data_IF_705445364022
#
_entry.id   IF_705445364022
#
_cell.length_a   1.000
_cell.length_b   1.000
_cell.length_c   1.000
_cell.angle_alpha   90.00
_cell.angle_beta   90.00
_cell.angle_gamma   90.00
#
_symmetry.space_group_name_H-M   'P 1'
#
loop_
_entity.id
_entity.type
_entity.pdbx_description
1 polymer ?
#
# COMPACT_ATOMS: atom_id res chain seq x y z
N UNK A 1 -6.46 -15.93 1.30
CA UNK A 1 -7.54 -16.70 1.46
C UNK A 1 -6.70 -18.48 2.39
N UNK A 2 -5.71 -19.01 2.01
CA UNK A 2 -5.28 -19.86 2.73
C UNK A 2 -5.18 -19.78 4.17
N UNK A 3 -4.64 -18.73 4.93
CA UNK A 3 -4.49 -18.26 6.16
C UNK A 3 -6.11 -18.09 6.90
N UNK A 4 -6.82 -17.56 5.94
CA UNK A 4 -8.37 -17.23 6.58
C UNK A 4 -9.14 -18.76 6.77
N UNK A 5 -9.00 -19.86 5.81
CA UNK A 5 -9.44 -21.24 5.91
C UNK A 5 -8.85 -21.91 7.25
N UNK A 6 -6.94 -21.64 7.29
CA UNK A 6 -6.86 -22.18 8.50
C UNK A 6 -7.17 -21.91 9.57
N UNK A 7 -7.50 -20.55 10.27
CA UNK A 7 -7.85 -20.14 11.31
C UNK A 7 -9.60 -20.02 11.45
N UNK A 8 -10.48 -20.01 10.29
CA UNK A 8 -11.76 -20.60 10.42
C UNK A 8 -12.02 -21.99 11.06
N UNK A 9 -10.62 -22.86 10.62
CA UNK A 9 -11.03 -24.14 11.07
C UNK A 9 -10.78 -24.23 12.68
N UNK A 10 -9.92 -23.40 12.84
CA UNK A 10 -9.57 -23.43 14.82
C UNK A 10 -10.10 -22.80 15.31
N UNK A 11 -10.56 -21.52 14.66
CA UNK A 11 -11.67 -20.29 15.80
C UNK A 11 -13.14 -21.31 15.47
N UNK A 12 -13.71 -21.93 16.23
CA UNK A 12 -15.23 -22.06 16.70
C UNK A 12 -15.82 -21.48 17.50
N UNK A 13 -16.65 -20.63 17.36
CA UNK A 13 -17.79 -19.61 18.23
C UNK A 13 -18.74 -19.09 17.81
N UNK A 14 -19.35 -18.91 18.18
CA UNK A 14 -20.84 -18.14 17.87
C UNK A 14 -20.59 -16.74 18.06
N UNK A 15 -20.58 -15.55 16.84
CA UNK A 15 -20.29 -14.40 16.60
C UNK A 15 -21.75 -14.19 16.43
N UNK A 16 -21.56 -13.28 18.37
CA UNK A 16 -23.01 -12.20 18.54
C UNK A 16 -22.57 -11.17 17.36
N UNK A 17 -23.50 -10.90 16.35
CA UNK A 17 -23.42 -10.04 15.15
C UNK A 17 -23.59 -8.85 16.05
N UNK A 18 -23.32 -7.80 16.74
CA UNK A 18 -23.42 -6.73 17.82
C UNK A 18 -24.12 -5.73 16.62
N UNK A 19 -25.44 -6.10 16.64
CA UNK A 19 -26.70 -5.46 15.91
C UNK A 19 -25.61 -3.62 16.02
N UNK A 20 -25.45 -3.45 14.85
CA UNK A 20 -25.09 -2.19 14.14
C UNK A 20 -26.67 -0.99 14.49
N UNK A 21 -26.92 -1.14 15.97
CA UNK A 21 -28.25 0.04 16.17
C UNK A 21 -27.24 1.19 16.86
N UNK A 22 -27.62 2.27 16.14
CA UNK A 22 -27.22 3.51 16.97
C UNK A 22 -26.10 4.37 16.74
N UNK A 23 -25.61 4.19 15.13
CA UNK A 23 -24.66 5.35 14.63
C UNK A 23 -24.95 5.85 13.58
N UNK A 24 -26.46 6.26 13.25
CA UNK A 24 -26.74 7.45 12.45
C UNK A 24 -26.87 8.25 12.96
N UNK A 25 -25.19 8.99 13.15
CA UNK A 25 -25.37 10.77 13.14
C UNK A 25 -25.86 10.67 11.81
N UNK A 26 -27.16 11.29 11.84
CA UNK A 26 -27.80 11.93 10.66
C UNK A 26 -26.58 12.91 9.93
N UNK A 27 -25.92 12.79 9.20
CA UNK A 27 -24.93 13.73 8.39
C UNK A 27 -26.10 14.73 7.96
N UNK A 28 -25.33 15.62 8.54
CA UNK A 28 -26.07 17.16 8.32
C UNK A 28 -26.00 17.88 6.73
N UNK A 29 -25.29 16.87 5.85
CA UNK A 29 -24.72 16.71 4.40
C UNK A 29 -25.31 15.95 3.78
N UNK A 30 -26.28 16.79 2.88
CA UNK A 30 -27.11 16.36 1.56
C UNK A 30 -26.37 14.93 1.06
N UNK A 31 -26.76 14.01 0.75
CA UNK A 31 -26.50 12.31 -0.01
C UNK A 31 -26.32 12.96 -1.35
N UNK A 32 -26.77 13.77 -1.78
CA UNK A 32 -26.24 14.06 -3.16
C UNK A 32 -24.82 14.65 -3.19
N UNK A 33 -24.94 15.80 -2.65
CA UNK A 33 -23.04 16.28 -2.45
C UNK A 33 -21.83 15.51 -1.80
N UNK A 34 -22.50 14.57 -0.79
CA UNK A 34 -21.51 13.44 -0.41
C UNK A 34 -21.25 12.02 -1.60
N UNK A 35 -22.13 11.77 -2.64
CA UNK A 35 -22.01 11.16 -3.64
C UNK A 35 -21.32 11.83 -4.81
N UNK A 36 -21.82 12.89 -4.95
CA UNK A 36 -21.02 14.16 -5.97
C UNK A 36 -19.83 14.20 -5.80
N UNK A 37 -19.10 14.54 -4.47
CA UNK A 37 -17.86 14.51 -4.04
C UNK A 37 -17.00 13.53 -4.26
N UNK A 38 -17.64 12.37 -3.76
CA UNK A 38 -16.93 10.97 -3.79
C UNK A 38 -16.78 10.53 -5.24
N UNK A 39 -17.84 10.34 -6.08
CA UNK A 39 -17.58 10.44 -7.57
C UNK A 39 -16.42 11.35 -8.48
N UNK A 40 -16.67 12.71 -8.18
CA UNK A 40 -15.24 13.33 -8.20
C UNK A 40 -14.03 13.31 -7.75
N UNK A 41 -13.87 12.85 -6.64
CA UNK A 41 -12.47 12.35 -5.84
C UNK A 41 -12.22 10.87 -6.60
N UNK A 42 -13.22 9.89 -6.99
CA UNK A 42 -13.05 8.58 -7.90
C UNK A 42 -12.44 9.41 -9.54
N UNK A 43 -13.16 10.11 -9.70
CA UNK A 43 -12.55 10.74 -11.28
C UNK A 43 -11.40 11.55 -11.22
N UNK A 44 -11.27 11.98 -10.29
CA UNK A 44 -9.71 12.98 -9.81
C UNK A 44 -8.35 11.86 -9.58
N UNK A 45 -8.65 10.63 -9.02
CA UNK A 45 -7.58 9.39 -9.02
C UNK A 45 -7.54 8.45 -10.06
N UNK A 46 -8.68 8.42 -11.08
CA UNK A 46 -9.03 7.63 -12.58
C UNK A 46 -8.07 8.83 -13.58
N UNK A 47 -8.17 9.79 -13.69
CA UNK A 47 -7.82 11.01 -14.41
C UNK A 47 -6.14 11.08 -14.52
N UNK A 48 -5.36 10.93 -12.73
CA UNK A 48 -4.04 10.82 -12.98
C UNK A 48 -3.16 9.98 -13.69
N UNK A 49 -3.49 8.38 -13.99
CA UNK A 49 -2.95 8.11 -14.94
C UNK A 49 -3.21 8.34 -16.78
N UNK A 50 -4.55 8.93 -17.04
CA UNK A 50 -4.66 9.59 -18.20
C UNK A 50 -3.62 11.08 -18.21
N UNK A 51 -3.35 12.05 -17.39
CA UNK A 51 -2.54 13.02 -16.92
C UNK A 51 -1.28 12.71 -17.85
N UNK A 52 -0.48 11.86 -17.02
CA UNK A 52 0.84 11.48 -16.87
C UNK A 52 0.96 10.69 -18.51
N UNK A 53 0.05 9.66 -18.66
CA UNK A 53 0.25 9.22 -20.45
C UNK A 53 0.22 10.40 -21.46
N UNK A 54 -0.93 11.60 -21.24
CA UNK A 54 -0.41 12.50 -22.51
C UNK A 54 0.16 13.69 -21.80
N UNK A 55 0.30 13.60 -20.69
CA UNK A 55 1.56 15.04 -20.57
C UNK A 55 3.22 14.72 -20.09
N UNK A 56 3.17 13.39 -20.22
CA UNK A 56 4.77 12.71 -19.99
C UNK A 56 4.58 13.75 -18.16
N UNK A 57 4.43 14.70 -17.56
CA UNK A 57 4.47 14.50 -16.14
C UNK A 57 4.18 14.06 -15.37
N UNK A 58 5.24 14.13 -14.02
CA UNK A 58 5.00 12.91 -12.95
C UNK A 58 3.80 12.96 -12.21
N UNK A 59 3.14 12.04 -11.87
CA UNK A 59 2.00 11.85 -11.27
C UNK A 59 1.34 12.79 -10.23
N UNK A 60 2.16 13.11 -9.34
CA UNK A 60 1.50 13.86 -8.13
C UNK A 60 1.22 15.58 -8.93
N UNK A 61 1.54 16.21 -10.18
CA UNK A 61 1.26 16.99 -10.40
C UNK A 61 -0.53 16.74 -10.96
N UNK A 62 -0.86 15.86 -11.26
CA UNK A 62 -2.29 15.61 -11.77
C UNK A 62 -3.03 15.32 -10.32
N UNK A 63 -2.11 14.51 -9.36
CA UNK A 63 -2.86 14.96 -8.22
C UNK A 63 -3.31 16.27 -7.38
N UNK A 64 -2.27 16.93 -7.71
CA UNK A 64 -2.64 18.56 -7.20
C UNK A 64 -3.42 19.12 -8.07
N UNK A 65 -3.50 18.96 -9.28
CA UNK A 65 -4.33 19.50 -9.75
C UNK A 65 -6.11 19.33 -9.36
N UNK A 66 -6.35 17.73 -9.99
CA UNK A 66 -7.28 17.31 -9.39
C UNK A 66 -7.67 17.38 -7.63
N UNK A 67 -6.95 17.52 -6.89
CA UNK A 67 -7.01 18.50 -5.47
C UNK A 67 -7.51 19.75 -5.74
N UNK A 68 -6.87 20.87 -6.63
CA UNK A 68 -7.49 22.05 -6.69
C UNK A 68 -8.97 21.77 -7.19
N UNK A 69 -8.83 21.45 -8.54
CA UNK A 69 -10.51 21.10 -8.91
C UNK A 69 -11.45 20.87 -7.49
N UNK A 70 -10.93 19.74 -6.92
CA UNK A 70 -11.84 19.82 -5.78
C UNK A 70 -12.25 19.87 -4.89
N UNK A 71 -10.86 21.18 -4.53
CA UNK A 71 -11.57 22.53 -3.39
C UNK A 71 -12.45 23.29 -3.83
N UNK A 72 -11.73 23.58 -5.36
CA UNK A 72 -12.84 24.94 -6.09
C UNK A 72 -14.13 24.32 -5.92
N UNK A 73 -14.58 23.58 -6.44
CA UNK A 73 -15.84 22.51 -6.22
C UNK A 73 -17.08 22.72 -5.26
N UNK A 74 -16.09 21.70 -4.12
CA UNK A 74 -16.24 22.15 -2.43
C UNK A 74 -16.28 23.33 -2.10
N UNK A 75 -15.81 24.56 -2.24
CA UNK A 75 -15.79 25.58 -2.29
C UNK A 75 -17.26 26.41 -2.77
N UNK A 76 -17.46 25.94 -3.76
CA UNK A 76 -18.51 26.65 -4.79
C UNK A 76 -19.99 25.96 -4.39
N UNK A 77 -20.00 24.47 -3.75
CA UNK A 77 -20.86 23.42 -3.54
C UNK A 77 -21.25 24.49 -1.69
N UNK A 78 -20.64 24.37 -1.34
CA UNK A 78 -20.67 24.96 0.04
C UNK A 78 -20.66 26.68 0.73
N UNK A 79 -20.55 27.08 -0.44
CA UNK A 79 -20.48 28.83 -0.29
C UNK A 79 -21.21 29.23 0.86
N UNK A 80 -23.11 28.93 0.76
CA UNK A 80 -23.86 29.45 1.07
C UNK A 80 -24.62 28.80 2.57
N UNK A 81 -23.26 27.67 2.98
CA UNK A 81 -23.74 27.45 4.22
C UNK A 81 -22.88 27.88 5.51
N UNK A 82 -23.59 27.60 6.57
CA UNK A 82 -22.85 27.72 7.87
C UNK A 82 -21.11 26.65 7.93
N UNK A 83 -20.27 28.14 8.81
CA UNK A 83 -19.32 27.33 8.94
C UNK A 83 -19.10 25.73 9.50
N UNK A 84 -20.08 25.77 10.26
CA UNK A 84 -19.96 23.97 11.19
C UNK A 84 -20.14 23.05 9.74
N UNK A 85 -20.87 23.33 8.68
CA UNK A 85 -21.71 22.28 7.60
C UNK A 85 -20.71 22.23 6.98
N UNK A 86 -19.41 23.10 6.48
CA UNK A 86 -18.59 22.94 5.57
C UNK A 86 -17.76 22.14 5.45
N UNK A 87 -17.71 21.07 4.32
CA UNK A 87 -16.74 20.05 4.19
C UNK A 87 -15.54 21.01 3.15
N UNK A 88 -14.74 21.57 3.86
CA UNK A 88 -13.75 22.28 3.41
C UNK A 88 -12.63 21.08 3.01
N UNK A 89 -11.80 21.62 1.90
CA UNK A 89 -10.50 20.91 1.92
C UNK A 89 -9.67 20.97 2.50
N UNK A 90 -9.24 21.89 3.11
CA UNK A 90 -8.60 22.11 4.62
C UNK A 90 -8.58 21.51 6.10
N UNK A 91 -10.39 21.90 5.94
CA UNK A 91 -10.44 20.33 7.11
C UNK A 91 -9.99 18.71 6.87
N UNK A 92 -10.07 18.59 5.60
CA UNK A 92 -9.48 17.13 5.28
C UNK A 92 -7.75 17.14 5.45
N UNK A 93 -7.53 18.32 4.88
CA UNK A 93 -5.77 17.96 5.26
C UNK A 93 -5.37 18.20 6.46
N UNK A 94 -5.99 18.75 7.43
CA UNK A 94 -5.46 18.87 8.64
C UNK A 94 -6.15 17.49 9.64
N UNK A 95 -6.87 16.61 8.74
CA UNK A 95 -6.70 15.04 8.88
C UNK A 95 -5.34 14.40 8.83
N UNK A 96 -4.54 14.79 7.87
CA UNK A 96 -3.69 14.00 6.97
C UNK A 96 -2.68 13.45 8.30
N UNK A 97 -2.51 12.63 8.57
CA UNK A 97 -1.49 11.73 9.61
C UNK A 97 0.09 11.88 9.45
N UNK A 98 0.14 13.56 9.71
CA UNK A 98 2.02 14.00 9.73
C UNK A 98 2.88 13.00 9.82
N UNK A 99 2.76 12.01 11.15
CA UNK A 99 3.53 11.18 11.72
C UNK A 99 3.60 9.78 10.88
N UNK A 100 2.64 9.49 10.27
CA UNK A 100 2.89 8.64 9.42
C UNK A 100 3.90 9.11 7.99
N UNK A 101 3.74 10.15 7.88
CA UNK A 101 4.08 10.40 6.43
C UNK A 101 5.58 10.63 6.55
N UNK A 102 5.57 11.51 7.70
CA UNK A 102 7.30 11.58 8.05
C UNK A 102 7.77 10.17 8.51
N UNK A 103 6.94 9.23 9.09
CA UNK A 103 8.13 7.59 9.09
C UNK A 103 8.40 7.14 7.75
N UNK A 104 7.22 7.16 6.47
CA UNK A 104 7.83 6.63 5.33
C UNK A 104 8.59 7.42 4.31
N UNK A 105 9.04 8.80 5.01
CA UNK A 105 9.64 9.78 4.18
C UNK A 105 10.86 9.28 4.83
N UNK A 106 10.87 9.36 6.39
CA UNK A 106 12.17 8.53 7.08
C UNK A 106 12.77 7.28 6.09
N UNK A 107 11.87 6.58 5.89
CA UNK A 107 12.12 4.71 5.54
C UNK A 107 13.02 4.85 4.18
N UNK A 108 11.66 6.26 3.40
CA UNK A 108 12.65 6.21 1.86
C UNK A 108 13.73 6.58 2.06
N UNK A 109 14.15 7.69 2.87
CA UNK A 109 15.69 8.13 3.01
C UNK A 109 16.40 7.03 3.52
N UNK A 110 16.20 6.53 4.53
CA UNK A 110 16.91 5.40 4.75
C UNK A 110 17.37 4.60 4.03
N UNK A 111 16.67 3.89 3.22
CA UNK A 111 16.74 2.97 1.87
C UNK A 111 17.30 3.70 1.03
N UNK A 112 16.83 5.31 0.35
CA UNK A 112 17.29 5.69 -0.38
C UNK A 112 19.14 5.89 0.08
N UNK A 113 19.81 6.07 1.06
CA UNK A 113 21.08 6.04 1.56
C UNK A 113 21.36 4.35 1.86
N UNK A 114 21.24 3.26 1.67
CA UNK A 114 21.88 2.14 1.70
C UNK A 114 21.68 2.51 0.31
N UNK A 115 21.17 2.16 -0.90
CA UNK A 115 20.72 2.22 -2.25
C UNK A 115 22.30 2.71 -2.53
N UNK A 116 22.42 4.29 -2.52
CA UNK A 116 23.62 5.28 -2.69
C UNK A 116 24.86 4.58 -2.06
N UNK A 117 24.52 4.07 -1.24
CA UNK A 117 26.13 3.56 -0.65
C UNK A 117 26.51 1.77 -1.61
N UNK A 118 25.55 1.40 -2.26
CA UNK A 118 25.86 0.28 -3.04
C UNK A 118 25.22 -0.43 -2.22
N UNK A 119 24.78 -0.76 -0.80
CA UNK A 119 24.75 -2.25 -0.29
C UNK A 119 23.31 -2.43 -0.31
N UNK A 120 22.50 -2.32 -0.68
CA UNK A 120 21.22 -3.11 -1.43
C UNK A 120 21.35 -4.19 -2.60
N UNK A 121 22.14 -3.17 -4.03
CA UNK A 121 22.99 -3.88 -4.90
C UNK A 121 24.02 -5.03 -4.55
N UNK A 122 24.97 -5.17 -3.71
CA UNK A 122 25.66 -5.83 -2.99
C UNK A 122 25.32 -7.33 -2.22
N UNK A 123 23.89 -6.75 -1.18
CA UNK A 123 23.33 -7.76 -0.89
C UNK A 123 22.44 -8.74 -2.36
N UNK A 124 22.04 -8.25 -3.08
CA UNK A 124 21.18 -8.64 -4.09
C UNK A 124 21.88 -9.25 -4.82
N UNK A 125 23.31 -8.92 -4.98
CA UNK A 125 24.59 -9.57 -6.26
C UNK A 125 24.92 -11.09 -5.41
N UNK A 126 24.59 -10.49 -4.16
CA UNK A 126 25.28 -12.33 -2.74
C UNK A 126 24.14 -13.24 -3.32
N UNK A 127 22.89 -12.54 -2.94
CA UNK A 127 21.73 -13.45 -3.13
C UNK A 127 21.82 -14.29 -3.91
N UNK A 128 21.61 -13.63 -5.80
CA UNK A 128 21.97 -13.69 -6.88
C UNK A 128 23.14 -15.34 -7.34
N UNK A 129 23.75 -14.47 -6.70
CA UNK A 129 25.08 -15.50 -6.71
C UNK A 129 25.08 -17.07 -6.00
N UNK A 130 24.22 -16.73 -4.67
CA UNK A 130 24.53 -17.87 -3.82
C UNK A 130 23.78 -18.90 -4.13
N UNK A 131 22.20 -18.11 -4.39
CA UNK A 131 20.92 -19.03 -4.60
C UNK A 131 20.74 -19.69 -6.43
N UNK A 132 21.04 -18.60 -7.27
CA UNK A 132 20.77 -18.83 -8.54
C UNK A 132 19.61 -19.23 -9.13
N UNK A 133 18.47 -19.35 -8.53
CA UNK A 133 17.23 -19.69 -8.89
C UNK A 133 16.07 -18.38 -8.57
N UNK A 134 15.77 -17.83 -9.70
CA UNK A 134 14.89 -16.30 -9.85
C UNK A 134 13.66 -17.07 -8.85
N UNK A 135 12.87 -17.87 -8.49
CA UNK A 135 11.91 -18.19 -7.91
C UNK A 135 12.36 -17.78 -6.54
N UNK A 136 13.88 -18.09 -5.82
CA UNK A 136 13.84 -18.41 -4.58
C UNK A 136 14.35 -16.96 -4.34
N UNK A 137 15.12 -16.26 -5.48
CA UNK A 137 15.34 -14.99 -5.52
C UNK A 137 13.96 -14.14 -5.06
N UNK A 138 13.17 -14.41 -6.19
CA UNK A 138 12.05 -13.27 -5.86
C UNK A 138 11.45 -13.24 -4.49
N UNK A 139 11.22 -14.81 -4.10
CA UNK A 139 11.03 -14.52 -2.35
C UNK A 139 11.55 -14.54 -1.61
N UNK A 140 12.79 -14.61 -1.34
CA UNK A 140 13.71 -14.11 -0.15
C UNK A 140 13.43 -12.28 -0.19
N UNK A 141 13.66 -11.62 -1.37
CA UNK A 141 13.22 -10.21 -1.84
C UNK A 141 11.93 -10.18 -1.32
N UNK A 142 11.28 -10.70 -1.46
CA UNK A 142 9.92 -10.42 -0.63
C UNK A 142 9.33 -10.61 0.38
N UNK A 143 10.49 -11.10 0.97
CA UNK A 143 10.61 -11.22 2.58
C UNK A 143 11.28 -10.03 3.51
N UNK A 144 12.25 -9.98 2.54
CA UNK A 144 12.96 -9.02 2.61
C UNK A 144 12.59 -7.22 2.28
N UNK A 145 11.46 -7.34 1.99
CA UNK A 145 10.22 -6.23 1.74
C UNK A 145 9.68 -6.20 3.03
N UNK A 146 9.41 -6.73 3.73
CA UNK A 146 8.98 -6.56 4.93
C UNK A 146 9.42 -5.71 6.14
N UNK A 147 11.06 -5.34 5.88
CA UNK A 147 11.64 -4.26 6.60
C UNK A 147 11.83 -3.24 5.57
N UNK A 148 12.40 -4.06 4.18
CA UNK A 148 12.52 -2.42 2.97
C UNK A 148 11.01 -2.63 2.48
N UNK A 149 10.81 -1.08 2.32
CA UNK A 149 9.42 -0.66 1.54
C UNK A 149 9.69 -1.66 0.45
N UNK A 150 8.41 -1.88 -0.19
CA UNK A 150 8.39 -2.36 -1.40
C UNK A 150 8.53 -1.59 -2.88
N UNK A 151 8.76 -0.29 -2.36
CA UNK A 151 9.08 0.59 -3.80
C UNK A 151 10.37 0.57 -3.68
N UNK A 152 11.75 0.97 -3.05
CA UNK A 152 12.74 0.72 -2.98
C UNK A 152 13.65 -0.29 -3.58
N UNK A 153 12.95 -1.58 -3.09
CA UNK A 153 12.95 -2.99 -3.59
C UNK A 153 12.96 -3.45 -4.80
N UNK A 154 12.27 -2.85 -4.97
CA UNK A 154 11.62 -3.14 -6.32
C UNK A 154 12.50 -2.63 -7.56
N UNK A 155 12.73 -0.67 -7.39
CA UNK A 155 13.52 -0.33 -8.02
C UNK A 155 14.78 -0.85 -7.92
N UNK A 156 15.71 -1.25 -6.93
CA UNK A 156 17.21 -2.20 -6.57
C UNK A 156 16.82 -3.33 -7.58
N UNK A 157 16.33 -4.04 -7.55
CA UNK A 157 15.71 -5.05 -8.61
C UNK A 157 15.88 -5.18 -9.90
N UNK A 158 15.22 -4.08 -10.48
CA UNK A 158 15.46 -3.10 -11.38
C UNK A 158 16.46 -2.51 -11.81
N UNK A 159 17.23 -2.25 -11.09
CA UNK A 159 19.01 -1.64 -10.98
C UNK A 159 19.92 -3.25 -10.85
N UNK A 160 19.36 -4.35 -10.81
CA UNK A 160 19.65 -5.35 -10.93
C UNK A 160 19.77 -6.54 -12.45
N UNK A 161 18.78 -6.42 -12.97
CA UNK A 161 18.51 -7.41 -13.51
C UNK A 161 17.43 -6.20 -14.92
N UNK A 162 18.23 -5.93 -16.06
CA UNK A 162 17.71 -5.21 -16.74
C UNK A 162 16.87 -5.51 -18.26
N UNK A 163 15.86 -5.06 -19.31
CA UNK A 163 14.96 -5.44 -19.56
C UNK A 163 15.97 -6.23 -20.63
N UNK A 164 17.38 -6.20 -20.96
CA UNK A 164 17.89 -7.23 -22.27
C UNK A 164 17.88 -8.12 -21.18
N UNK A 165 17.92 -8.80 -20.06
CA UNK A 165 18.18 -10.14 -19.32
C UNK A 165 16.61 -10.69 -18.94
N UNK A 166 15.72 -9.80 -19.18
CA UNK A 166 14.35 -10.20 -18.49
C UNK A 166 13.13 -8.92 -19.40
N UNK A 167 13.11 -9.60 -20.45
CA UNK A 167 11.82 -8.49 -21.52
C UNK A 167 11.00 -8.44 -20.34
N UNK A 168 10.41 -7.67 -20.91
CA UNK A 168 9.04 -6.77 -20.77
C UNK A 168 7.43 -7.55 -19.52
N UNK A 169 7.38 -8.20 -20.31
CA UNK A 169 6.42 -9.44 -20.30
C UNK A 169 6.97 -10.78 -19.94
N UNK A 170 8.22 -10.80 -19.36
CA UNK A 170 8.86 -11.79 -18.39
C UNK A 170 8.26 -11.87 -17.11
N UNK A 171 7.99 -13.40 -17.12
CA UNK A 171 7.45 -13.91 -15.66
C UNK A 171 8.07 -13.32 -14.31
N UNK A 172 9.33 -12.87 -14.56
CA UNK A 172 10.41 -12.78 -13.21
C UNK A 172 9.22 -11.38 -12.51
N UNK A 173 9.00 -10.24 -13.66
CA UNK A 173 8.15 -9.24 -13.49
C UNK A 173 7.34 -8.98 -12.56
N UNK A 174 6.69 -9.94 -13.20
CA UNK A 174 4.85 -10.61 -12.02
C UNK A 174 5.30 -11.04 -10.83
N UNK A 175 6.03 -12.02 -10.66
CA UNK A 175 6.83 -12.54 -9.73
C UNK A 175 7.01 -11.88 -8.94
N UNK A 176 8.06 -10.76 -9.53
CA UNK A 176 9.14 -9.54 -7.86
C UNK A 176 7.69 -9.10 -7.65
N UNK A 177 6.86 -8.63 -8.78
CA UNK A 177 5.68 -7.89 -8.12
C UNK A 177 4.75 -8.29 -7.22
N UNK A 178 4.44 -9.64 -7.00
CA UNK A 178 3.53 -10.43 -6.28
C UNK A 178 4.63 -10.79 -5.09
N UNK A 179 5.94 -10.76 -4.60
CA UNK A 179 6.60 -11.42 -3.99
C UNK A 179 6.99 -10.15 -2.92
N UNK A 180 7.42 -9.00 -3.52
CA UNK A 180 7.49 -7.37 -2.92
C UNK A 180 6.14 -6.84 -2.21
N UNK A 181 5.29 -7.25 -3.22
CA UNK A 181 3.86 -6.49 -3.24
C UNK A 181 3.02 -7.17 -1.59
N UNK A 182 3.06 -8.15 -1.69
CA UNK A 182 3.16 -9.15 -0.34
C UNK A 182 3.30 -9.62 1.07
N UNK A 183 4.94 -9.71 0.53
CA UNK A 183 5.90 -9.96 1.41
C UNK A 183 6.28 -8.42 2.77
N UNK A 184 5.60 -7.18 2.18
CA UNK A 184 5.65 -5.95 3.18
C UNK A 184 4.73 -6.62 4.09
N UNK A 185 3.37 -7.35 3.90
CA UNK A 185 2.67 -7.55 5.14
C UNK A 185 3.14 -8.56 6.06
N UNK A 186 4.43 -9.66 5.89
CA UNK A 186 4.63 -10.09 6.94
C UNK A 186 5.19 -9.51 8.33
N UNK A 187 6.06 -8.32 8.24
CA UNK A 187 5.62 -7.35 9.85
C UNK A 187 4.49 -6.60 9.44
N UNK A 188 4.13 -5.95 10.36
CA UNK A 188 3.33 -4.87 10.49
C UNK A 188 3.76 -3.64 9.66
N UNK A 189 5.13 -3.08 10.39
CA UNK A 189 5.82 -2.07 9.57
C UNK A 189 6.54 -2.10 8.19
N UNK A 190 5.83 -3.40 7.42
CA UNK A 190 6.56 -3.77 6.26
C UNK A 190 5.60 -3.03 5.44
N UNK A 191 4.47 -2.32 5.47
CA UNK A 191 3.33 -1.80 4.38
C UNK A 191 2.53 -0.60 4.82
N UNK A 192 2.11 -0.06 4.04
CA UNK A 192 1.47 1.89 4.66
C UNK A 192 0.03 1.39 5.13
N UNK A 193 -0.19 0.06 4.68
CA UNK A 193 -1.49 -0.81 5.25
C UNK A 193 -1.34 -0.80 6.88
N UNK A 194 -0.34 -2.06 7.04
CA UNK A 194 0.08 -2.09 8.14
C UNK A 194 0.12 -0.97 9.33
N UNK A 195 1.17 -0.13 9.15
CA UNK A 195 1.20 1.10 9.92
C UNK A 195 0.43 1.55 10.22
N UNK A 196 -0.75 2.07 9.41
CA UNK A 196 -2.27 2.66 9.37
C UNK A 196 -2.88 1.70 10.44
N UNK A 197 -2.66 0.75 10.29
CA UNK A 197 -3.38 -0.37 11.21
C UNK A 197 -3.13 -0.37 12.64
N UNK A 198 -1.74 -0.35 12.50
CA UNK A 198 -0.79 0.18 14.42
C UNK A 198 -1.40 1.08 14.78
N UNK A 199 -1.61 2.65 13.88
CA UNK A 199 -1.82 3.63 15.02
C UNK A 199 -3.59 3.80 14.79
N UNK A 200 -4.73 2.91 14.04
CA UNK A 200 -5.87 3.21 14.46
C UNK A 200 -6.07 2.07 15.59
N UNK A 201 -5.73 1.08 15.51
CA UNK A 201 -6.17 -0.03 16.54
C UNK A 201 -5.19 -0.17 17.56
N UNK A 202 -4.17 0.51 17.50
CA UNK A 202 -2.88 0.53 18.15
C UNK A 202 -2.21 -1.14 18.71
N UNK A 203 -2.08 -1.48 17.72
CA UNK A 203 -1.66 -3.18 17.70
C UNK A 203 -0.04 -2.94 17.56
N UNK A 204 -0.04 -3.75 18.87
CA UNK A 204 1.55 -3.62 19.05
C UNK A 204 2.66 -4.52 18.53
N UNK A 205 3.64 -4.03 17.73
CA UNK A 205 4.49 -5.12 16.95
C UNK A 205 5.00 -6.06 17.30
N UNK A 206 5.39 -6.30 18.42
CA UNK A 206 5.90 -7.79 19.19
C UNK A 206 4.54 -8.54 19.21
N UNK A 207 4.04 -7.89 19.65
CA UNK A 207 1.68 -9.12 19.02
C UNK A 207 1.55 -9.30 17.96
N UNK A 208 2.08 -8.59 17.03
CA UNK A 208 1.93 -8.34 15.09
C UNK A 208 2.98 -9.79 14.59
N UNK A 209 4.18 -9.81 15.70
CA UNK A 209 5.14 -10.76 15.37
C UNK A 209 4.55 -12.10 15.72
N UNK A 210 4.15 -12.16 16.71
CA UNK A 210 4.04 -13.66 17.65
C UNK A 210 2.67 -14.13 17.02
N UNK A 211 1.76 -13.02 16.35
CA UNK A 211 -0.03 -13.88 16.41
C UNK A 211 -0.56 -13.80 15.07
N UNK A 212 0.11 -12.94 14.34
CA UNK A 212 -0.08 -12.56 12.84
C UNK A 212 0.53 -12.58 11.76
N UNK A 213 2.09 -12.60 12.06
CA UNK A 213 3.54 -13.20 11.03
C UNK A 213 3.42 -14.17 10.23
N UNK A 214 3.38 -15.15 11.37
CA UNK A 214 3.08 -16.42 10.68
C UNK A 214 2.14 -17.12 9.71
N UNK A 215 0.82 -16.79 9.68
CA UNK A 215 -0.16 -16.53 8.95
C UNK A 215 0.08 -16.04 7.63
N UNK A 216 0.48 -14.64 7.92
CA UNK A 216 0.86 -14.01 6.51
C UNK A 216 2.04 -14.51 5.70
N UNK A 217 2.87 -15.32 6.58
CA UNK A 217 3.75 -15.96 6.15
C UNK A 217 3.67 -17.21 5.22
N UNK A 218 2.75 -17.90 5.80
CA UNK A 218 1.64 -18.85 5.07
C UNK A 218 0.92 -18.43 4.24
N UNK A 219 0.33 -17.19 3.95
CA UNK A 219 -0.42 -16.96 3.28
C UNK A 219 0.63 -16.02 1.64
N UNK A 220 1.60 -16.02 2.40
CA UNK A 220 2.51 -15.32 1.38
C UNK A 220 3.33 -16.77 0.93
N UNK A 221 3.76 -18.02 0.83
CA UNK A 221 3.98 -18.73 0.53
C UNK A 221 3.21 -19.61 -0.10
N UNK A 222 2.18 -19.89 0.23
CA UNK A 222 0.61 -20.74 -0.31
C UNK A 222 1.07 -19.94 -1.94
N UNK A 223 0.36 -17.92 -1.54
CA UNK A 223 0.20 -17.54 -3.14
C UNK A 223 1.70 -17.75 -4.09
N UNK A 224 2.58 -17.72 -3.57
CA UNK A 224 4.21 -18.04 -4.35
C UNK A 224 3.95 -19.17 -4.78
N UNK A 225 3.65 -20.27 -3.96
CA UNK A 225 3.25 -21.79 -4.75
C UNK A 225 2.61 -22.18 -5.36
N UNK A 226 1.28 -21.15 -5.60
CA UNK A 226 0.17 -21.28 -6.56
C UNK A 226 0.44 -20.43 -7.80
N UNK A 227 1.61 -19.52 -7.62
CA UNK A 227 1.98 -18.52 -8.67
C UNK A 227 2.88 -19.40 -9.38
N UNK A 228 3.78 -19.93 -8.76
CA UNK A 228 5.05 -20.93 -9.49
C UNK A 228 4.42 -22.08 -10.32
N UNK A 229 2.93 -22.50 -9.94
CA UNK A 229 2.75 -23.85 -10.06
C UNK A 229 1.35 -23.56 -11.70
N UNK A 230 1.03 -22.19 -11.68
CA UNK A 230 0.41 -21.72 -12.93
C UNK A 230 1.67 -20.66 -13.68
N UNK A 231 2.50 -21.21 -13.31
CA UNK A 231 4.00 -20.93 -14.22
C UNK A 231 4.46 -21.47 -15.59
#
# INVERSE_FOLDING_TARGET
IVPLVLISLMIKGQFERKNKENDKKDSIIPKFEKNFIFFLGVSVLIFVPVFKTITHLPPFMGILIGLSVLWIVTELLHKKKENEQKITVAKVIRRIDMPSILFFLGILVAVAALESTGLLKSLATTISESIGNLKVISISLGILSAIIDNVPLVAATMGMYDLQTFPTDHYFWEFIAYCAGTGGSLLIIGSAAGVAAMGIEKIDFFWYLKKISIWAFIGYLAGAAVYILFL
#
